data_IF_657772415655
#
_entry.id   IF_657772415655
#
_cell.length_a   1.000
_cell.length_b   1.000
_cell.length_c   1.000
_cell.angle_alpha   90.00
_cell.angle_beta   90.00
_cell.angle_gamma   90.00
#
_symmetry.space_group_name_H-M   'P 1'
#
loop_
_entity.id
_entity.type
_entity.pdbx_description
1 polymer ?
#
# COMPACT_ATOMS: atom_id res chain seq x y z
N UNK A 1 -7.27 30.60 13.29
CA UNK A 1 -6.76 30.37 11.57
C UNK A 1 -7.89 29.20 11.12
N UNK A 2 -8.83 29.80 10.25
CA UNK A 2 -9.64 28.61 9.33
C UNK A 2 -8.52 27.96 8.56
N UNK A 3 -7.99 26.77 8.47
CA UNK A 3 -7.32 26.04 7.99
C UNK A 3 -8.51 25.90 6.52
N UNK A 4 -7.66 26.55 5.22
CA UNK A 4 -8.32 26.46 3.82
C UNK A 4 -8.60 24.79 3.77
N UNK A 5 -10.19 24.76 3.79
CA UNK A 5 -10.69 23.34 2.75
C UNK A 5 -10.04 23.52 1.68
N UNK A 6 -8.58 23.09 1.41
CA UNK A 6 -8.76 22.48 -0.33
C UNK A 6 -9.44 21.12 -0.26
N UNK A 7 -9.89 20.88 -0.83
CA UNK A 7 -10.11 19.80 -1.18
C UNK A 7 -9.22 18.40 -2.19
N UNK A 8 -8.22 18.05 -1.34
CA UNK A 8 -7.13 17.46 -1.24
C UNK A 8 -7.78 16.00 -1.70
N UNK A 9 -7.47 15.96 -3.12
CA UNK A 9 -8.16 14.77 -3.91
C UNK A 9 -7.06 13.27 -3.53
N UNK A 10 -7.45 12.18 -3.64
CA UNK A 10 -6.91 11.31 -3.42
C UNK A 10 -5.52 10.97 -4.09
N UNK A 11 -5.28 11.73 -4.91
CA UNK A 11 -3.98 12.11 -5.87
C UNK A 11 -3.06 12.90 -4.89
N UNK A 12 -3.62 13.61 -4.39
CA UNK A 12 -2.79 14.77 -3.51
C UNK A 12 -2.33 14.28 -2.13
N UNK A 13 -3.28 13.25 -1.69
CA UNK A 13 -2.87 12.69 -0.18
C UNK A 13 -2.23 11.45 -0.55
N UNK A 14 -1.91 10.91 -1.66
CA UNK A 14 -0.95 9.41 -2.21
C UNK A 14 0.39 10.37 -2.17
N UNK A 15 0.73 11.83 -3.12
CA UNK A 15 2.30 11.93 -2.89
C UNK A 15 2.19 12.17 -1.47
N UNK A 16 1.64 13.05 -0.50
CA UNK A 16 2.24 13.27 1.26
C UNK A 16 2.43 12.26 1.75
N UNK A 17 1.92 11.15 1.96
CA UNK A 17 1.85 9.66 2.34
C UNK A 17 3.53 9.44 1.88
N UNK A 18 2.97 9.48 0.34
CA UNK A 18 4.71 8.41 0.02
C UNK A 18 5.98 9.55 0.29
N UNK A 19 5.74 10.97 0.37
CA UNK A 19 6.75 12.19 0.99
C UNK A 19 7.09 11.62 1.80
N UNK A 20 6.05 11.36 2.86
CA UNK A 20 6.48 11.07 4.55
C UNK A 20 7.44 9.65 4.55
N UNK A 21 6.79 8.65 3.77
CA UNK A 21 7.46 7.86 3.60
C UNK A 21 8.80 7.84 3.54
N UNK A 22 8.87 8.37 2.29
CA UNK A 22 10.79 9.00 1.88
C UNK A 22 11.46 9.43 2.70
N UNK A 23 10.59 10.81 3.94
CA UNK A 23 11.71 11.32 4.65
C UNK A 23 11.38 10.60 6.06
N UNK A 24 11.29 9.14 6.39
CA UNK A 24 11.10 8.58 7.32
C UNK A 24 10.06 8.72 8.66
N UNK A 25 9.30 9.90 8.23
CA UNK A 25 8.54 10.57 8.60
C UNK A 25 6.67 9.37 8.93
N UNK A 26 7.27 8.31 9.38
CA UNK A 26 6.42 7.12 9.28
C UNK A 26 4.88 6.87 9.90
N UNK A 27 4.88 7.64 10.87
CA UNK A 27 3.26 8.75 11.93
C UNK A 27 2.53 9.38 11.02
N UNK A 28 3.38 10.11 10.88
CA UNK A 28 2.67 10.94 9.98
C UNK A 28 1.94 10.71 8.52
N UNK A 29 2.71 9.72 8.20
CA UNK A 29 2.01 8.70 7.10
C UNK A 29 0.58 8.16 7.20
N UNK A 30 0.91 7.54 8.55
CA UNK A 30 0.04 6.66 8.92
C UNK A 30 -1.10 7.55 9.22
N UNK A 31 -1.24 8.40 9.77
CA UNK A 31 -1.76 9.40 10.70
C UNK A 31 -2.67 9.91 9.74
N UNK A 32 -2.00 10.44 8.08
CA UNK A 32 -2.59 11.39 7.20
C UNK A 32 -3.81 9.86 6.52
N UNK A 33 -2.95 8.82 6.44
CA UNK A 33 -3.53 7.43 5.67
C UNK A 33 -5.10 7.32 6.30
N UNK A 34 -5.07 7.38 8.15
CA UNK A 34 -6.30 7.28 8.82
C UNK A 34 -7.14 8.48 8.84
N UNK A 35 -6.36 9.65 8.62
CA UNK A 35 -7.26 10.56 8.18
C UNK A 35 -8.14 10.86 6.84
N UNK A 36 -7.13 10.34 5.65
CA UNK A 36 -7.88 10.08 4.53
C UNK A 36 -8.84 8.88 4.39
N UNK A 37 -9.11 7.48 5.16
CA UNK A 37 -9.93 7.31 5.32
C UNK A 37 -11.41 7.73 6.26
N UNK A 38 -10.97 8.56 7.06
CA UNK A 38 -12.27 8.92 7.86
C UNK A 38 -13.08 9.91 7.28
N UNK A 39 -12.21 10.83 6.22
CA UNK A 39 -13.12 11.91 5.25
C UNK A 39 -13.73 10.96 4.15
N UNK A 40 -13.04 10.49 3.34
CA UNK A 40 -13.34 10.28 1.77
C UNK A 40 -14.33 8.99 2.22
N UNK A 41 -14.21 7.93 3.17
CA UNK A 41 -14.61 6.21 3.11
C UNK A 41 -15.10 6.02 1.94
N UNK A 42 -13.36 6.10 0.66
CA UNK A 42 -13.27 5.78 -0.68
C UNK A 42 -11.83 5.43 -0.69
N UNK A 43 -11.13 4.41 -1.06
CA UNK A 43 -9.87 4.20 -1.35
C UNK A 43 -10.06 3.44 -2.75
N UNK A 44 -9.02 3.93 -3.71
CA UNK A 44 -9.00 3.43 -4.96
C UNK A 44 -7.54 3.04 -5.08
N UNK A 45 -7.45 1.98 -5.81
CA UNK A 45 -6.16 1.13 -5.97
C UNK A 45 -5.04 1.92 -5.40
N UNK A 46 -4.89 2.74 -6.44
CA UNK A 46 -3.63 4.00 -6.51
C UNK A 46 -3.33 4.53 -5.05
N UNK A 47 -4.28 4.86 -3.83
CA UNK A 47 -4.16 4.93 -2.71
C UNK A 47 -3.51 3.95 -1.62
N UNK A 48 -4.67 2.39 -1.74
CA UNK A 48 -4.07 1.41 -1.43
C UNK A 48 -2.52 0.90 -1.77
N UNK A 49 -1.91 0.97 -3.01
CA UNK A 49 -0.65 0.53 -3.41
C UNK A 49 0.01 1.72 -2.92
N UNK A 50 -0.06 3.05 -2.74
CA UNK A 50 0.85 4.02 -2.32
C UNK A 50 0.96 3.55 -0.33
N UNK A 51 0.06 3.32 0.27
CA UNK A 51 0.06 2.90 1.74
C UNK A 51 0.38 1.95 1.73
N UNK A 52 0.51 0.95 1.16
CA UNK A 52 0.90 -0.50 1.63
C UNK A 52 2.53 -0.54 1.10
N UNK A 53 3.33 0.34 -0.55
CA UNK A 53 4.22 0.83 -0.65
C UNK A 53 4.85 1.41 1.04
N UNK A 54 3.97 2.03 1.10
CA UNK A 54 4.57 2.84 2.66
C UNK A 54 4.94 1.97 3.18
N UNK A 55 4.11 1.15 3.67
CA UNK A 55 3.64 -0.09 5.01
C UNK A 55 5.69 -0.68 4.99
N UNK A 56 5.58 -1.41 3.66
CA UNK A 56 6.10 -2.89 3.14
C UNK A 56 7.86 -1.75 3.29
N UNK A 57 8.21 -0.23 3.10
CA UNK A 57 9.25 -0.05 3.24
C UNK A 57 9.80 0.08 4.99
N UNK A 58 8.81 0.64 5.95
CA UNK A 58 8.89 0.87 6.90
C UNK A 58 9.36 -0.64 7.75
N UNK A 59 8.91 -1.80 7.14
CA UNK A 59 8.75 -2.92 7.49
C UNK A 59 7.73 -3.17 8.66
N UNK A 60 6.33 -2.58 8.93
CA UNK A 60 5.03 -2.74 9.27
C UNK A 60 4.28 -3.59 9.05
N UNK A 61 4.47 -4.93 9.64
CA UNK A 61 4.18 -6.13 8.89
C UNK A 61 2.24 -6.15 9.04
N UNK A 62 1.94 -5.69 10.41
CA UNK A 62 0.41 -5.58 10.75
C UNK A 62 -0.21 -4.66 10.07
N UNK A 63 0.47 -3.63 9.77
CA UNK A 63 0.03 -2.43 8.52
C UNK A 63 -0.21 -3.00 6.92
N UNK A 64 0.53 -3.93 6.64
CA UNK A 64 0.81 -4.32 5.30
C UNK A 64 -0.11 -5.56 5.12
N UNK A 65 -0.44 -6.14 6.32
CA UNK A 65 -1.80 -7.38 6.91
C UNK A 65 -3.63 -6.92 6.65
N UNK A 66 -3.31 -5.86 7.41
CA UNK A 66 -4.61 -4.71 7.59
C UNK A 66 -5.10 -4.46 6.06
N UNK A 67 -3.91 -3.79 5.28
CA UNK A 67 -3.91 -3.64 3.73
C UNK A 67 -4.16 -4.23 3.29
N UNK A 68 -3.95 -5.69 3.10
CA UNK A 68 -4.52 -6.60 2.16
C UNK A 68 -5.49 -7.28 2.21
N UNK A 69 -6.16 -6.88 3.81
CA UNK A 69 -7.64 -7.58 4.25
C UNK A 69 -8.55 -6.32 3.38
N UNK A 70 -7.85 -5.53 3.72
CA UNK A 70 -9.06 -3.92 3.02
C UNK A 70 -9.06 -3.94 1.65
N UNK A 71 -8.23 -4.22 0.64
CA UNK A 71 -8.65 -4.60 -0.75
C UNK A 71 -9.21 -5.64 -0.43
N UNK A 72 -9.29 -6.99 -0.03
CA UNK A 72 -10.48 -7.58 -0.37
C UNK A 72 -11.84 -7.48 0.34
N UNK A 73 -12.05 -6.77 1.53
CA UNK A 73 -13.33 -6.18 1.78
C UNK A 73 -14.19 -5.37 1.13
N UNK A 74 -12.91 -4.65 0.20
CA UNK A 74 -13.58 -3.47 -0.46
C UNK A 74 -13.59 -4.03 -2.22
N UNK A 75 -13.02 -5.05 -2.51
CA UNK A 75 -13.05 -6.05 -4.27
C UNK A 75 -12.43 -5.57 -5.04
N UNK A 76 -11.36 -4.73 -4.20
CA UNK A 76 -10.18 -3.79 -5.22
C UNK A 76 -9.17 -5.24 -5.47
N UNK A 77 -8.92 -5.73 -6.55
CA UNK A 77 -8.16 -6.37 -6.88
C UNK A 77 -6.87 -6.08 -6.86
N UNK A 78 -6.14 -6.48 -6.12
CA UNK A 78 -4.67 -6.11 -6.01
C UNK A 78 -4.11 -5.87 -7.96
N UNK A 79 -3.13 -4.97 -8.15
CA UNK A 79 -2.28 -5.30 -9.51
C UNK A 79 -0.87 -5.83 -9.50
N UNK A 80 -0.64 -5.89 -10.77
CA UNK A 80 1.18 -6.39 -10.82
C UNK A 80 1.82 -5.49 -10.17
N UNK A 81 1.77 -4.49 -9.70
CA UNK A 81 2.62 -3.41 -9.04
C UNK A 81 2.81 -3.52 -7.29
N UNK A 82 1.15 -3.83 -7.41
CA UNK A 82 0.98 -4.04 -5.41
C UNK A 82 1.21 -6.00 -5.58
N UNK A 83 1.48 -6.86 -6.02
CA UNK A 83 1.79 -7.66 -6.04
C UNK A 83 3.35 -7.96 -5.78
N UNK A 84 4.35 -7.05 -6.49
CA UNK A 84 5.47 -6.78 -6.87
C UNK A 84 6.35 -6.07 -5.35
N UNK A 85 5.32 -5.48 -4.65
CA UNK A 85 5.67 -4.79 -3.71
C UNK A 85 5.34 -6.00 -2.62
N UNK A 86 4.29 -6.58 -2.21
CA UNK A 86 4.70 -7.32 -1.17
C UNK A 86 5.25 -8.61 -1.63
N UNK A 87 5.72 -9.21 -2.67
CA UNK A 87 6.85 -10.52 -2.98
C UNK A 87 8.74 -9.53 -2.48
N UNK A 88 8.80 -8.50 -2.79
CA UNK A 88 9.64 -8.13 -2.59
C UNK A 88 10.19 -7.80 -0.75
N UNK A 89 8.70 -7.24 0.11
CA UNK A 89 8.32 -6.91 1.45
C UNK A 89 8.90 -8.65 1.94
N UNK A 90 7.86 -9.27 1.58
CA UNK A 90 8.31 -10.71 2.52
C UNK A 90 9.77 -10.82 2.04
N UNK A 91 9.92 -11.19 1.09
CA UNK A 91 11.83 -11.81 0.55
C UNK A 91 12.59 -11.21 1.29
N UNK A 92 12.82 -9.27 1.58
CA UNK A 92 13.38 -8.58 2.58
C UNK A 92 12.93 -9.29 3.95
N UNK A 93 12.16 -9.40 4.86
CA UNK A 93 11.62 -10.37 5.96
C UNK A 93 11.79 -11.40 5.60
N UNK A 94 12.43 -12.30 5.27
CA UNK A 94 12.80 -13.88 4.78
C UNK A 94 11.66 -14.67 5.13
N UNK A 95 10.21 -14.16 4.84
CA UNK A 95 9.17 -14.86 4.97
C UNK A 95 8.71 -15.68 3.66
N UNK A 96 9.15 -16.17 3.37
CA UNK A 96 9.47 -17.06 2.02
C UNK A 96 8.69 -17.98 1.48
N UNK A 97 7.51 -18.02 2.43
CA UNK A 97 5.92 -18.92 2.09
C UNK A 97 5.18 -18.10 2.03
N UNK A 98 5.33 -16.77 2.78
CA UNK A 98 4.27 -15.60 2.18
C UNK A 98 4.88 -15.15 0.56
N UNK A 99 6.17 -14.90 0.34
CA UNK A 99 6.46 -14.51 -0.93
C UNK A 99 5.69 -15.73 -2.08
N UNK A 100 6.02 -16.93 -1.94
CA UNK A 100 5.89 -17.73 -2.67
C UNK A 100 4.26 -17.91 -3.33
N UNK A 101 3.32 -18.04 -2.00
CA UNK A 101 1.94 -17.58 -2.09
C UNK A 101 1.50 -16.42 -2.41
N UNK A 102 2.00 -15.13 -2.79
CA UNK A 102 2.02 -13.72 -2.90
C UNK A 102 2.39 -14.19 -4.61
N UNK A 103 3.17 -14.83 -5.40
CA UNK A 103 3.47 -15.10 -6.96
C UNK A 103 2.43 -16.38 -6.82
N UNK A 104 2.29 -16.83 -6.61
CA UNK A 104 1.06 -18.04 -6.55
C UNK A 104 0.20 -17.01 -7.42
N UNK A 105 -0.71 -16.57 -6.46
CA UNK A 105 -1.90 -16.08 -6.51
C UNK A 105 -2.02 -14.65 -7.52
N UNK A 106 -0.60 -14.03 -7.92
CA UNK A 106 0.01 -13.44 -9.01
C UNK A 106 -0.43 -14.13 -10.55
N UNK A 107 0.65 -14.69 -10.28
CA UNK A 107 -0.11 -16.22 -11.53
C UNK A 107 -0.92 -16.35 -12.07
N UNK A 108 -2.48 -16.80 -10.50
CA UNK A 108 -3.39 -17.00 -10.94
C UNK A 108 -4.49 -15.81 -11.21
N UNK A 109 -4.29 -14.67 -11.11
CA UNK A 109 -4.49 -13.51 -11.78
C UNK A 109 -4.26 -13.01 -12.87
N UNK A 110 -3.46 -13.80 -13.41
CA UNK A 110 -2.93 -13.59 -15.08
C UNK A 110 -1.47 -12.67 -15.13
N UNK A 111 -0.98 -12.64 -14.07
CA UNK A 111 0.25 -11.49 -13.75
C UNK A 111 1.50 -12.38 -13.88
N UNK A 112 2.35 -11.81 -14.42
CA UNK A 112 3.69 -12.44 -14.39
C UNK A 112 5.16 -12.00 -13.71
N UNK A 113 5.73 -12.21 -12.82
CA UNK A 113 6.99 -11.31 -12.05
C UNK A 113 7.74 -11.50 -13.61
N UNK A 114 8.15 -9.91 -13.70
CA UNK A 114 9.35 -9.18 -14.26
C UNK A 114 10.54 -10.24 -13.74
N UNK A 115 10.97 -10.88 -15.12
CA UNK A 115 12.24 -11.40 -14.91
C UNK A 115 13.47 -10.09 -14.63
N UNK A 116 13.55 -9.94 -13.14
CA UNK A 116 14.41 -9.65 -12.94
C UNK A 116 16.16 -9.71 -12.98
N UNK A 117 16.57 -10.12 -14.31
CA UNK A 117 18.20 -10.39 -14.78
C UNK A 117 19.31 -9.73 -13.96
#
# INVERSE_FOLDING_TARGET
>A
MKRKHVRSDGYSHSIMISAFCRSGLFEEAKQLACDFEATYDKYDLVILNTMLCAYCRVGEMESVVKMMKKMDELAISPDWNTFNVLIKYFSKEKLYLLAYRTMEDMHKKGHQPEEVC
#
